data_IF_423636219867
#
_entry.id   IF_423636219867
#
_cell.length_a   1.000
_cell.length_b   1.000
_cell.length_c   1.000
_cell.angle_alpha   90.00
_cell.angle_beta   90.00
_cell.angle_gamma   90.00
#
_symmetry.space_group_name_H-M   'P 1'
#
loop_
_entity.id
_entity.type
_entity.pdbx_description
1 polymer ?
#
# COMPACT_ATOMS: atom_id res chain seq x y z
N UNK A 1 1.72 30.54 3.87
CA UNK A 1 2.01 29.13 4.77
C UNK A 1 0.74 28.19 4.22
N UNK A 2 1.66 27.56 3.10
CA UNK A 2 0.74 26.11 2.49
C UNK A 2 0.89 24.85 3.85
N UNK A 3 0.00 25.23 3.65
CA UNK A 3 -0.64 23.53 4.77
C UNK A 3 0.13 22.76 3.58
N UNK A 4 1.10 21.95 4.18
CA UNK A 4 1.12 20.72 3.09
C UNK A 4 0.25 19.71 3.72
N UNK A 5 -0.43 19.06 2.62
CA UNK A 5 -1.27 17.59 2.40
C UNK A 5 -0.59 16.72 3.65
N UNK A 6 -0.34 16.79 4.61
CA UNK A 6 0.20 15.94 5.18
C UNK A 6 -0.22 14.53 4.76
N UNK A 7 0.06 13.82 4.46
CA UNK A 7 -0.80 12.50 4.43
C UNK A 7 0.07 11.71 5.75
N UNK A 8 -0.10 11.12 6.65
CA UNK A 8 0.30 10.01 7.55
C UNK A 8 1.10 9.28 7.80
N UNK A 9 0.84 8.22 6.32
CA UNK A 9 1.65 7.03 5.52
C UNK A 9 1.47 7.32 4.17
N UNK A 10 2.40 6.71 3.09
CA UNK A 10 2.42 6.14 1.73
C UNK A 10 2.27 4.72 1.69
N UNK A 11 2.36 3.92 0.79
CA UNK A 11 2.36 2.47 0.32
C UNK A 11 2.53 2.67 -1.05
N UNK A 12 3.18 1.59 -1.42
CA UNK A 12 3.31 1.75 -2.77
C UNK A 12 4.64 0.19 -3.18
N UNK A 13 4.62 -0.24 -4.43
CA UNK A 13 5.38 -1.29 -4.65
C UNK A 13 5.10 -2.30 -4.19
N UNK A 14 3.47 -2.54 -3.87
CA UNK A 14 3.01 -4.24 -2.97
C UNK A 14 3.26 -5.19 -3.93
N UNK A 15 3.49 -5.73 -3.90
CA UNK A 15 3.85 -7.77 -4.75
C UNK A 15 3.73 -8.78 -3.56
N UNK A 16 2.88 -9.57 -4.27
CA UNK A 16 3.22 -11.15 -3.82
C UNK A 16 2.96 -11.71 -5.10
N UNK A 17 3.86 -12.20 -5.00
CA UNK A 17 4.69 -13.54 -6.31
C UNK A 17 4.39 -14.55 -5.48
N UNK A 18 4.02 -15.77 -6.37
CA UNK A 18 4.17 -16.96 -6.35
C UNK A 18 5.66 -17.79 -6.57
N UNK A 19 5.91 -19.03 -5.89
CA UNK A 19 7.29 -19.11 -6.95
C UNK A 19 8.06 -19.16 -7.94
N UNK A 20 6.86 -19.20 -9.13
CA UNK A 20 6.80 -18.91 -9.83
C UNK A 20 7.13 -17.18 -10.59
N UNK A 21 7.02 -16.66 -9.93
CA UNK A 21 7.37 -15.13 -10.05
C UNK A 21 6.01 -14.40 -10.41
N UNK A 22 4.49 -15.42 -10.62
CA UNK A 22 3.55 -14.89 -10.93
C UNK A 22 2.91 -13.86 -10.03
N UNK A 23 2.92 -12.70 -10.26
CA UNK A 23 1.95 -11.39 -9.67
C UNK A 23 0.66 -12.09 -9.48
N UNK A 24 0.31 -11.88 -8.26
CA UNK A 24 -1.13 -12.37 -7.64
C UNK A 24 -2.21 -11.34 -7.50
N UNK A 25 -1.14 -9.90 -7.29
CA UNK A 25 -1.96 -8.40 -7.17
C UNK A 25 -2.38 -7.75 -8.13
N UNK A 26 -2.93 -7.11 -8.53
CA UNK A 26 -3.34 -6.01 -9.54
C UNK A 26 -3.33 -4.74 -9.04
N UNK A 27 -2.39 -3.78 -9.77
CA UNK A 27 -1.87 -2.59 -9.78
C UNK A 27 -1.59 -2.48 -7.75
N UNK A 28 -0.49 -2.75 -8.21
CA UNK A 28 0.33 -2.92 -6.31
C UNK A 28 1.14 -1.65 -6.59
N UNK A 29 1.65 -1.42 -7.77
CA UNK A 29 2.27 -0.22 -8.08
C UNK A 29 1.51 1.09 -8.14
N UNK A 30 0.34 1.14 -7.98
CA UNK A 30 -0.81 2.37 -7.67
C UNK A 30 -0.84 2.98 -9.48
N UNK A 31 0.32 2.92 -10.42
CA UNK A 31 0.22 3.52 -11.91
C UNK A 31 -0.83 3.35 -12.49
N UNK A 32 -2.12 2.80 -11.72
CA UNK A 32 -3.60 2.79 -12.97
C UNK A 32 -4.17 4.00 -12.21
N UNK A 33 -3.60 5.04 -11.97
CA UNK A 33 -4.24 6.43 -11.01
C UNK A 33 -5.13 6.82 -12.25
N UNK A 34 -6.17 7.47 -11.81
CA UNK A 34 -6.74 7.46 -10.51
C UNK A 34 -7.40 5.99 -9.35
N UNK A 35 -7.03 5.13 -10.29
CA UNK A 35 -8.06 3.79 -10.14
C UNK A 35 -7.78 2.93 -9.24
N UNK A 36 -7.85 2.69 -7.61
CA UNK A 36 -7.95 1.83 -6.78
C UNK A 36 -7.57 0.29 -7.46
N UNK A 37 -7.75 -0.12 -8.56
CA UNK A 37 -8.46 -0.94 -9.27
C UNK A 37 -8.14 -2.47 -8.43
N UNK A 38 -8.95 -3.49 -7.97
CA UNK A 38 -8.05 -4.37 -6.99
C UNK A 38 -8.50 -4.12 -5.57
N UNK A 39 -8.14 -2.83 -5.25
CA UNK A 39 -8.01 -2.81 -3.56
C UNK A 39 -9.41 -2.19 -3.25
N UNK A 40 -9.83 -2.66 -2.29
CA UNK A 40 -10.53 -2.08 -1.11
C UNK A 40 -9.94 -0.99 -0.20
N UNK A 41 -10.53 -0.27 0.35
CA UNK A 41 -9.92 0.99 1.21
C UNK A 41 -10.93 1.39 2.04
N UNK A 42 -10.65 1.28 3.44
CA UNK A 42 -11.14 2.22 4.23
C UNK A 42 -11.55 3.49 3.98
N UNK A 43 -12.12 4.21 4.59
CA UNK A 43 -12.44 5.78 4.30
C UNK A 43 -11.28 6.58 4.64
N UNK A 44 -10.89 7.22 3.46
CA UNK A 44 -9.51 8.25 3.71
C UNK A 44 -8.29 7.80 2.61
N UNK A 45 -8.26 7.59 2.17
CA UNK A 45 -6.87 7.47 1.01
C UNK A 45 -7.57 7.22 -0.29
N UNK A 46 -5.98 7.59 -1.02
CA UNK A 46 -6.38 8.03 -2.51
C UNK A 46 -4.82 7.46 -2.93
N UNK A 47 -4.96 7.85 -4.59
CA UNK A 47 -3.45 7.47 -5.47
C UNK A 47 -2.87 9.15 -5.43
N UNK A 48 -1.28 9.32 -5.51
CA UNK A 48 -1.30 10.43 -5.01
C UNK A 48 0.63 10.41 -5.91
N UNK A 49 0.81 11.87 -6.52
CA UNK A 49 2.11 11.48 -7.25
C UNK A 49 2.91 12.48 -6.07
N UNK A 50 2.79 12.68 -4.55
CA UNK A 50 3.53 13.53 -4.00
C UNK A 50 4.76 12.99 -3.38
N UNK A 51 4.23 11.69 -2.72
CA UNK A 51 5.18 10.53 -2.65
C UNK A 51 5.07 9.06 -3.59
N UNK A 52 5.91 8.40 -3.59
CA UNK A 52 6.16 7.10 -4.13
C UNK A 52 7.87 6.50 -4.12
N UNK A 53 7.69 5.64 -4.59
CA UNK A 53 8.99 4.46 -4.52
C UNK A 53 8.88 3.95 -5.89
N UNK A 54 9.93 4.02 -6.79
CA UNK A 54 10.42 3.49 -8.05
C UNK A 54 9.44 4.25 -9.27
N UNK A 55 8.35 4.88 -9.25
CA UNK A 55 7.59 5.21 -10.13
C UNK A 55 6.67 6.76 -9.56
N UNK A 56 5.65 6.82 -10.15
CA UNK A 56 5.01 8.32 -10.35
C UNK A 56 4.11 8.17 -9.30
N UNK A 57 3.25 7.26 -8.76
CA UNK A 57 1.90 7.17 -7.97
C UNK A 57 2.45 6.43 -6.68
N UNK A 58 1.70 6.47 -5.36
CA UNK A 58 1.68 5.81 -4.37
C UNK A 58 0.12 5.93 -3.77
N UNK A 59 -0.21 4.84 -2.87
CA UNK A 59 -1.21 5.15 -2.09
C UNK A 59 -1.07 5.94 -0.74
N UNK A 60 -2.05 6.86 -0.81
CA UNK A 60 -1.82 7.50 0.18
C UNK A 60 -3.40 7.69 1.25
N UNK A 61 -3.03 7.55 2.89
CA UNK A 61 -4.22 7.48 3.66
C UNK A 61 -3.84 8.81 4.91
N UNK A 62 -4.71 8.00 6.24
CA UNK A 62 -4.04 8.93 7.25
C UNK A 62 -4.03 7.53 8.32
N UNK A 63 -3.91 7.73 9.48
CA UNK A 63 -3.22 6.95 10.60
C UNK A 63 -4.63 5.78 11.22
N UNK A 64 -5.94 5.96 10.47
CA UNK A 64 -6.83 5.24 10.72
C UNK A 64 -7.08 4.51 9.30
N UNK A 65 -6.77 4.23 8.31
CA UNK A 65 -7.02 4.28 6.73
C UNK A 65 -6.37 2.60 6.47
N UNK A 66 -7.14 1.65 6.41
CA UNK A 66 -6.26 0.32 5.85
C UNK A 66 -6.87 0.34 4.58
N UNK A 67 -5.75 -0.35 3.55
CA UNK A 67 -6.53 -1.01 1.95
C UNK A 67 -5.64 -2.31 2.07
N UNK A 68 -6.68 -3.24 1.49
CA UNK A 68 -6.77 -4.73 1.55
C UNK A 68 -6.74 -5.07 -0.02
N UNK A 69 -6.30 -6.10 -0.63
CA UNK A 69 -6.37 -6.75 -1.34
C UNK A 69 -6.68 -8.11 -1.59
N UNK A 70 -7.30 -9.32 -1.95
CA UNK A 70 -7.08 -10.73 -1.58
C UNK A 70 -7.12 -11.17 -3.09
N UNK A 71 -6.24 -12.69 -2.33
CA UNK A 71 -5.54 -13.10 -4.01
C UNK A 71 -6.11 -15.02 -3.72
N UNK A 72 -6.27 -15.63 -4.68
CA UNK A 72 -6.26 -16.76 -4.52
C UNK A 72 -4.63 -17.48 -4.15
N UNK A 73 -4.63 -17.87 -3.04
CA UNK A 73 -3.62 -19.11 -2.43
C UNK A 73 -3.95 -20.40 -2.88
N UNK A 74 -3.02 -20.88 -3.63
CA UNK A 74 -2.90 -22.71 -3.83
C UNK A 74 -2.23 -23.29 -2.82
N UNK A 75 -2.69 -24.30 -2.52
CA UNK A 75 -2.13 -25.01 -1.57
C UNK A 75 -0.73 -25.90 -1.90
N UNK A 76 0.19 -25.24 -0.75
CA UNK A 76 1.46 -26.06 -1.03
C UNK A 76 2.49 -25.14 -2.22
N UNK A 77 2.14 -23.79 -2.26
CA UNK A 77 2.86 -22.94 -3.09
C UNK A 77 3.16 -21.91 -1.61
N UNK A 78 5.07 -21.57 -2.01
CA UNK A 78 5.26 -20.20 -1.46
C UNK A 78 4.91 -19.26 -1.86
N UNK A 79 4.26 -18.23 -1.25
CA UNK A 79 4.62 -16.72 -1.82
C UNK A 79 5.39 -15.94 -0.95
N UNK A 80 6.60 -14.71 -1.52
CA UNK A 80 6.97 -13.68 -1.30
C UNK A 80 6.25 -12.56 -1.36
N UNK A 81 6.13 -11.90 -0.45
CA UNK A 81 5.59 -10.56 -0.25
C UNK A 81 6.84 -9.61 -0.05
N UNK A 82 6.34 -8.43 -0.96
CA UNK A 82 6.96 -7.24 -0.48
C UNK A 82 6.17 -5.76 -0.48
N UNK A 83 6.36 -4.82 -0.41
CA UNK A 83 5.91 -3.78 -0.39
C UNK A 83 6.89 -1.99 -0.12
N UNK A 84 6.88 -1.13 -0.24
CA UNK A 84 7.58 -0.08 -0.16
C UNK A 84 6.54 1.09 1.11
N UNK A 85 6.70 1.39 2.02
CA UNK A 85 5.63 2.26 2.91
C UNK A 85 6.89 3.40 3.53
N UNK A 86 6.37 3.93 3.53
CA UNK A 86 6.63 5.96 4.08
C UNK A 86 6.03 6.60 4.76
N UNK A 87 6.15 6.60 6.27
CA UNK A 87 5.83 7.17 7.23
C UNK A 87 5.95 8.62 7.39
N UNK A 88 5.52 9.78 7.54
CA UNK A 88 6.56 11.00 7.98
C UNK A 88 6.06 11.26 9.41
N UNK A 89 7.24 11.05 10.30
CA UNK A 89 7.11 11.32 11.69
C UNK A 89 6.28 13.11 12.11
N UNK A 90 5.19 12.84 13.01
CA UNK A 90 4.76 14.06 13.32
C UNK A 90 5.16 14.20 14.89
N UNK A 91 5.28 15.58 15.23
CA UNK A 91 6.05 15.75 16.37
C UNK A 91 5.43 15.30 17.27
N UNK A 92 4.63 14.98 17.80
CA UNK A 92 3.87 13.82 18.56
C UNK A 92 4.33 13.21 19.29
N UNK A 93 5.08 11.91 18.51
CA UNK A 93 5.32 11.09 19.34
C UNK A 93 4.44 9.94 19.11
N UNK A 94 3.62 9.84 18.16
CA UNK A 94 2.77 8.28 18.12
C UNK A 94 3.79 8.08 17.15
N UNK A 95 4.52 7.49 16.59
CA UNK A 95 5.45 6.82 15.39
C UNK A 95 3.93 6.08 14.61
N UNK A 96 3.32 5.93 13.63
CA UNK A 96 2.17 5.62 13.11
C UNK A 96 2.65 4.97 12.25
N UNK A 97 3.53 3.38 12.91
CA UNK A 97 3.87 2.15 12.41
C UNK A 97 2.68 1.39 11.13
N UNK A 98 2.63 1.60 10.03
CA UNK A 98 2.33 0.99 9.30
C UNK A 98 2.51 -0.71 9.79
N UNK A 99 1.13 -0.99 10.02
CA UNK A 99 1.00 -2.70 10.40
C UNK A 99 0.84 -3.02 9.20
N UNK A 100 1.50 -4.44 8.88
CA UNK A 100 1.11 -4.97 7.68
C UNK A 100 0.45 -6.33 8.16
N UNK A 101 -0.85 -5.82 8.61
CA UNK A 101 -1.61 -7.59 8.63
C UNK A 101 -1.58 -8.62 7.54
N UNK A 102 -0.70 -9.45 7.46
CA UNK A 102 -1.11 -10.63 5.88
C UNK A 102 -1.98 -12.03 6.76
N UNK A 103 -2.99 -11.66 6.34
CA UNK A 103 -4.07 -13.08 6.64
C UNK A 103 -4.08 -14.27 5.60
N UNK A 104 -3.71 -15.06 5.80
CA UNK A 104 -3.91 -16.56 5.09
C UNK A 104 -5.25 -17.37 5.46
N UNK A 105 -6.35 -17.42 4.50
CA UNK A 105 -7.88 -17.70 4.37
C UNK A 105 -7.16 -19.53 3.84
#
# INVERSE_FOLDING_TARGET
MTTSNKHDWYLDDISVKNSTLVEMLTNGDFESSPTLTGWNTGSGGAISSAQSHSSSHSFYASSSTSISQSFSAISGVIYTISYWVYSEKTSNGNDNDAVLDVTLN
#
